data_IF_716825086919
#
_entry.id   IF_716825086919
#
_cell.length_a   1.000
_cell.length_b   1.000
_cell.length_c   1.000
_cell.angle_alpha   90.00
_cell.angle_beta   90.00
_cell.angle_gamma   90.00
#
_symmetry.space_group_name_H-M   'P 1'
#
loop_
_entity.id
_entity.type
_entity.pdbx_description
1 polymer ?
#
# COMPACT_ATOMS: atom_id res chain seq x y z
N UNK A 1 -30.16 8.17 -13.60
CA UNK A 1 -29.04 7.72 -13.05
C UNK A 1 -28.77 8.40 -11.45
N UNK A 2 -28.38 6.88 -11.23
CA UNK A 2 -28.54 7.18 -9.50
C UNK A 2 -27.06 8.30 -9.02
N UNK A 3 -27.17 9.18 -8.32
CA UNK A 3 -25.92 9.62 -7.92
C UNK A 3 -24.64 8.44 -6.79
N UNK A 4 -23.75 8.47 -7.21
CA UNK A 4 -22.70 7.82 -6.16
C UNK A 4 -22.64 7.77 -5.11
N UNK A 5 -22.84 9.19 -4.24
CA UNK A 5 -23.19 9.25 -3.14
C UNK A 5 -24.24 8.36 -2.47
N UNK A 6 -25.40 8.36 -3.34
CA UNK A 6 -26.49 7.68 -3.17
C UNK A 6 -26.38 6.11 -2.72
N UNK A 7 -25.70 5.53 -4.19
CA UNK A 7 -25.19 4.06 -4.14
C UNK A 7 -24.06 4.14 -2.27
N UNK A 8 -23.46 5.07 -2.19
CA UNK A 8 -22.02 4.68 -0.76
C UNK A 8 -23.39 4.33 -0.08
N UNK A 9 -24.82 5.48 0.20
CA UNK A 9 -25.27 5.49 1.36
C UNK A 9 -25.93 4.03 1.69
N UNK A 10 -26.77 3.95 0.36
CA UNK A 10 -27.04 2.19 0.16
C UNK A 10 -26.95 1.30 0.92
N UNK A 11 -25.10 1.00 0.74
CA UNK A 11 -24.18 0.18 1.14
C UNK A 11 -23.38 0.48 2.37
N UNK A 12 -23.91 1.43 3.47
CA UNK A 12 -23.52 2.10 4.08
C UNK A 12 -22.69 2.49 4.31
N UNK A 13 -21.63 3.01 3.59
CA UNK A 13 -20.70 4.06 3.33
C UNK A 13 -21.16 5.66 3.55
N UNK A 14 -20.30 7.02 4.01
CA UNK A 14 -20.66 7.83 3.87
C UNK A 14 -20.55 8.76 2.54
N UNK A 15 -22.05 9.21 2.20
CA UNK A 15 -22.56 9.93 1.52
C UNK A 15 -21.59 10.95 1.08
N UNK A 16 -21.00 11.82 1.94
CA UNK A 16 -20.37 12.95 2.66
C UNK A 16 -18.56 13.14 2.30
N UNK A 17 -18.19 12.07 1.50
CA UNK A 17 -16.79 11.51 1.84
C UNK A 17 -16.16 12.03 1.01
N UNK A 18 -14.69 12.67 1.30
CA UNK A 18 -14.19 13.22 0.25
C UNK A 18 -14.02 12.61 -1.42
N UNK A 19 -13.19 12.94 -1.98
CA UNK A 19 -13.55 12.69 -3.61
C UNK A 19 -12.64 11.73 -3.47
N UNK A 20 -11.77 12.03 -3.32
CA UNK A 20 -10.26 10.49 -2.70
C UNK A 20 -11.17 9.31 -2.66
N UNK A 21 -11.23 9.27 -1.57
CA UNK A 21 -12.88 8.24 -1.15
C UNK A 21 -14.00 7.74 -1.84
N UNK A 22 -14.78 8.71 -2.31
CA UNK A 22 -15.49 8.25 -3.48
C UNK A 22 -14.61 7.37 -4.49
N UNK A 23 -13.79 8.11 -5.16
CA UNK A 23 -12.85 7.43 -6.14
C UNK A 23 -11.90 5.62 -5.70
N UNK A 24 -12.09 5.79 -4.47
CA UNK A 24 -11.67 4.57 -3.82
C UNK A 24 -12.59 3.40 -3.84
N UNK A 25 -13.89 4.11 -3.35
CA UNK A 25 -14.77 3.19 -3.44
C UNK A 25 -15.06 2.51 -4.61
N UNK A 26 -15.17 3.11 -5.32
CA UNK A 26 -15.54 2.45 -7.20
C UNK A 26 -14.51 2.10 -7.46
N UNK A 27 -13.11 2.40 -7.25
CA UNK A 27 -12.16 1.26 -7.66
C UNK A 27 -11.86 0.11 -7.02
N UNK A 28 -12.66 0.21 -5.63
CA UNK A 28 -13.02 -1.49 -5.03
C UNK A 28 -14.26 -2.28 -5.62
N UNK A 29 -15.14 -1.43 -5.95
CA UNK A 29 -16.85 -1.84 -6.84
C UNK A 29 -16.10 -2.50 -8.21
N UNK A 30 -15.15 -1.84 -9.09
CA UNK A 30 -14.79 -2.05 -10.20
C UNK A 30 -14.03 -3.24 -9.77
N UNK A 31 -13.01 -3.71 -9.03
CA UNK A 31 -12.06 -4.55 -9.30
C UNK A 31 -12.67 -5.91 -8.59
N UNK A 32 -13.86 -5.20 -7.44
CA UNK A 32 -14.61 -6.84 -7.33
C UNK A 32 -15.29 -7.74 -8.88
N UNK A 33 -15.85 -6.65 -8.89
CA UNK A 33 -16.94 -7.09 -10.38
C UNK A 33 -16.32 -7.62 -11.72
N UNK A 34 -15.00 -6.76 -11.76
CA UNK A 34 -14.14 -7.56 -12.91
C UNK A 34 -13.39 -8.38 -12.83
N UNK A 35 -12.57 -8.80 -11.37
CA UNK A 35 -11.42 -9.18 -10.91
C UNK A 35 -10.54 -9.03 -11.66
N UNK A 36 -10.06 -8.10 -12.01
CA UNK A 36 -9.36 -7.24 -12.83
C UNK A 36 -9.16 -6.44 -12.57
N UNK A 37 -7.39 -6.26 -11.64
CA UNK A 37 -6.51 -4.78 -11.40
C UNK A 37 -6.63 -3.29 -12.18
N UNK A 38 -7.18 -3.09 -11.85
CA UNK A 38 -6.95 -1.79 -12.72
C UNK A 38 -6.36 -0.63 -12.05
N UNK A 39 -5.37 0.20 -12.41
CA UNK A 39 -4.84 1.01 -11.96
C UNK A 39 -4.91 2.64 -12.10
N UNK A 40 -5.50 3.34 -10.77
CA UNK A 40 -6.30 4.69 -11.31
C UNK A 40 -5.22 5.60 -11.41
N UNK A 41 -6.14 6.60 -12.17
CA UNK A 41 -5.26 7.81 -13.14
C UNK A 41 -4.39 8.73 -12.49
N UNK A 42 -4.43 8.77 -10.94
CA UNK A 42 -3.31 9.37 -10.56
C UNK A 42 -1.76 8.48 -10.01
N UNK A 43 -1.90 7.12 -10.16
CA UNK A 43 -1.07 6.37 -9.95
C UNK A 43 -0.67 6.25 -11.90
N UNK A 44 -1.71 6.30 -12.63
CA UNK A 44 -1.28 6.35 -13.93
C UNK A 44 -0.39 7.35 -14.53
N UNK A 45 -0.67 8.92 -14.04
CA UNK A 45 0.27 9.91 -14.56
C UNK A 45 1.63 9.75 -14.05
N UNK A 46 1.49 9.52 -12.49
CA UNK A 46 2.74 9.47 -11.63
C UNK A 46 3.57 8.22 -12.79
N UNK A 47 2.85 7.13 -12.80
CA UNK A 47 4.22 6.18 -13.85
C UNK A 47 4.22 6.64 -15.32
N UNK A 48 3.89 7.20 -15.07
CA UNK A 48 3.73 8.21 -16.88
C UNK A 48 4.81 9.33 -16.65
N UNK A 49 4.73 9.84 -15.63
CA UNK A 49 5.95 11.02 -15.15
C UNK A 49 6.88 10.27 -14.74
N UNK A 50 7.27 9.24 -14.45
CA UNK A 50 8.67 8.43 -13.35
C UNK A 50 8.90 7.68 -14.20
N UNK A 51 8.55 7.17 -15.71
CA UNK A 51 9.56 6.93 -16.81
C UNK A 51 10.09 5.29 -16.72
N UNK A 52 9.62 4.37 -16.33
CA UNK A 52 9.97 3.26 -16.35
C UNK A 52 10.80 3.35 -15.47
N UNK A 53 11.32 3.71 -14.42
CA UNK A 53 12.37 3.23 -13.43
C UNK A 53 11.88 2.26 -12.69
N UNK A 54 11.53 1.33 -12.85
CA UNK A 54 11.40 -0.32 -11.75
C UNK A 54 12.74 -0.32 -11.21
N UNK A 55 13.10 0.01 -10.20
CA UNK A 55 14.21 -1.14 -9.64
C UNK A 55 13.72 -2.08 -8.88
N UNK A 56 14.62 -2.89 -9.78
CA UNK A 56 14.42 -4.48 -9.73
C UNK A 56 15.58 -4.57 -8.57
N UNK A 57 14.26 -5.01 -7.43
CA UNK A 57 15.11 -5.45 -5.96
C UNK A 57 15.85 -6.61 -6.31
N UNK A 58 16.83 -6.82 -6.07
CA UNK A 58 17.34 -8.23 -6.06
C UNK A 58 16.76 -9.13 -5.56
N UNK A 59 15.71 -10.09 -5.91
CA UNK A 59 15.11 -10.86 -5.47
C UNK A 59 16.51 -11.84 -4.78
N UNK A 60 16.77 -11.81 -3.33
CA UNK A 60 17.88 -12.32 -2.81
C UNK A 60 17.53 -14.38 -2.44
N UNK A 61 17.30 -14.86 -4.07
CA UNK A 61 17.01 -15.83 -4.14
C UNK A 61 17.56 -16.78 -4.96
N UNK A 62 18.83 -16.77 -4.70
CA UNK A 62 20.04 -17.89 -5.64
C UNK A 62 21.31 -17.36 -5.08
N UNK A 63 21.88 -17.54 -3.42
CA UNK A 63 22.72 -18.44 -3.09
C UNK A 63 22.39 -19.71 -2.20
N UNK A 64 23.27 -20.64 -2.98
CA UNK A 64 23.19 -22.28 -2.93
C UNK A 64 23.07 -22.94 -1.91
N UNK A 65 22.50 -23.74 -1.59
CA UNK A 65 22.92 -25.46 -1.04
C UNK A 65 24.05 -25.20 -0.04
N UNK A 66 23.33 -25.03 1.24
CA UNK A 66 23.62 -26.01 2.94
C UNK A 66 23.06 -24.73 3.72
N UNK A 67 22.27 -25.65 4.16
CA UNK A 67 21.24 -25.31 5.38
C UNK A 67 20.80 -23.84 5.51
N UNK A 68 19.89 -23.37 5.76
CA UNK A 68 19.40 -21.94 6.73
C UNK A 68 18.38 -22.60 8.03
N UNK A 69 19.60 -22.45 8.67
CA UNK A 69 19.12 -22.12 9.85
C UNK A 69 17.87 -20.63 10.08
N UNK A 70 17.08 -20.47 9.97
CA UNK A 70 16.37 -18.73 10.37
C UNK A 70 17.10 -17.92 11.11
N UNK A 71 17.69 -16.65 10.35
CA UNK A 71 18.56 -15.96 10.62
C UNK A 71 17.92 -14.86 12.05
N UNK A 72 17.88 -15.44 13.20
CA UNK A 72 17.15 -14.69 14.37
C UNK A 72 18.02 -12.99 14.43
N UNK A 73 17.24 -12.52 13.90
CA UNK A 73 17.56 -10.75 14.30
C UNK A 73 17.53 -10.85 16.07
N UNK A 74 18.43 -10.88 16.64
CA UNK A 74 18.37 -10.67 18.33
C UNK A 74 18.32 -8.84 18.10
N UNK A 75 17.52 -8.08 18.81
CA UNK A 75 17.57 -6.40 19.03
C UNK A 75 18.21 -6.62 20.78
N UNK A 76 19.66 -6.00 20.63
CA UNK A 76 20.14 -5.82 21.85
C UNK A 76 19.48 -4.10 22.63
N UNK A 77 18.91 -3.94 23.30
CA UNK A 77 17.84 -2.71 23.90
C UNK A 77 18.88 -2.14 25.18
N UNK A 78 20.07 -2.73 25.25
CA UNK A 78 21.12 -1.78 26.29
C UNK A 78 21.94 -0.73 25.44
N UNK A 79 21.40 -0.28 24.57
CA UNK A 79 22.47 0.68 24.01
C UNK A 79 21.25 1.87 24.08
N UNK A 80 19.74 1.82 24.36
CA UNK A 80 19.27 2.76 24.83
C UNK A 80 19.74 3.47 26.39
N UNK A 81 20.96 4.32 26.10
CA UNK A 81 20.43 5.67 27.22
C UNK A 81 20.01 6.58 26.88
N UNK A 82 18.78 6.71 27.88
CA UNK A 82 18.06 7.79 28.50
C UNK A 82 19.00 8.37 28.84
N UNK A 83 19.47 10.08 27.85
CA UNK A 83 19.32 11.22 28.28
C UNK A 83 18.86 11.96 29.33
N UNK A 84 18.36 11.20 30.36
CA UNK A 84 18.06 11.66 31.98
C UNK A 84 19.75 12.35 32.31
N UNK A 85 20.04 13.41 32.08
CA UNK A 85 20.85 14.00 32.70
C UNK A 85 21.29 15.54 32.31
N UNK A 86 20.96 16.28 31.98
CA UNK A 86 21.58 17.92 31.62
C UNK A 86 20.31 18.91 32.03
N UNK A 87 20.52 18.96 33.71
CA UNK A 87 20.12 19.68 34.14
C UNK A 87 20.94 21.22 34.60
#
# INVERSE_FOLDING_TARGET
>A
MKKLGQIMNELGFRADASQASKEAFIKHLLRVSEGVHVMPPTEVELVAQQGSKVATLPTAQKRKLEDPQPIQLSFDFSSQKDDKDSA
#
